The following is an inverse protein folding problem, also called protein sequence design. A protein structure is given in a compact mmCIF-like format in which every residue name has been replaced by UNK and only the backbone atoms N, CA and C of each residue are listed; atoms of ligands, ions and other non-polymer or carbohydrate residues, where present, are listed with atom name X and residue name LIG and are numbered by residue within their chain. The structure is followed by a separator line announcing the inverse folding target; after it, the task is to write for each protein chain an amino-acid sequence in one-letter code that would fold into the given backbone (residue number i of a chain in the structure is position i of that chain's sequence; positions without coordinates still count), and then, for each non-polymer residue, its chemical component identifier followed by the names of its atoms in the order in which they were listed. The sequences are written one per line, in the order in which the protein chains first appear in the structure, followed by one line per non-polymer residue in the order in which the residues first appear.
data_IF_886482231532
#
_entry.id   IF_886482231532
#
_cell.length_a   1.000
_cell.length_b   1.000
_cell.length_c   1.000
_cell.angle_alpha   90.00
_cell.angle_beta   90.00
_cell.angle_gamma   90.00
#
_symmetry.space_group_name_H-M   'P 1'
#
loop_
_entity.id
_entity.type
_entity.pdbx_description
1 polymer ?
#
# COMPACT_ATOMS: atom_id res chain seq x y z
N UNK A 1 29.93 14.96 45.48
CA UNK A 1 30.88 14.58 44.43
C UNK A 1 30.04 13.17 43.95
N UNK A 2 28.88 12.95 43.34
CA UNK A 2 28.99 12.61 41.96
C UNK A 2 28.16 11.53 41.87
N UNK A 3 26.43 11.63 41.40
CA UNK A 3 25.65 10.82 40.86
C UNK A 3 24.85 10.90 39.95
N UNK A 4 25.61 10.81 38.48
CA UNK A 4 25.17 11.55 37.33
C UNK A 4 25.64 10.96 36.27
N UNK A 5 25.54 9.52 36.36
CA UNK A 5 25.25 8.42 35.19
C UNK A 5 23.84 7.15 34.71
N UNK A 6 23.36 7.48 34.68
CA UNK A 6 22.01 6.53 34.12
C UNK A 6 21.01 7.08 33.05
N UNK A 7 21.35 7.79 32.33
CA UNK A 7 20.31 8.33 31.29
C UNK A 7 20.94 8.04 29.42
N UNK A 8 21.71 7.02 29.40
CA UNK A 8 22.40 6.91 28.29
C UNK A 8 21.78 5.41 27.39
N UNK A 9 21.50 4.46 28.05
CA UNK A 9 20.83 3.34 26.71
C UNK A 9 19.80 3.94 25.93
N UNK A 10 18.92 4.28 26.10
CA UNK A 10 17.60 4.71 25.54
C UNK A 10 17.88 5.51 24.39
N UNK A 11 18.84 6.71 24.08
CA UNK A 11 19.04 7.30 22.79
C UNK A 11 19.50 6.50 21.46
N UNK A 12 20.47 5.95 21.56
CA UNK A 12 20.93 4.66 20.82
C UNK A 12 19.83 3.91 20.04
N UNK A 13 19.36 3.15 20.61
CA UNK A 13 18.25 2.46 20.14
C UNK A 13 17.07 2.95 19.45
N UNK A 14 17.10 4.42 19.33
CA UNK A 14 16.42 5.16 18.85
C UNK A 14 16.83 5.26 17.29
N UNK A 15 17.62 5.42 16.74
CA UNK A 15 19.15 5.97 15.90
C UNK A 15 18.80 4.63 14.86
N UNK A 16 18.76 3.64 15.56
CA UNK A 16 18.79 2.29 14.64
C UNK A 16 17.32 2.00 14.14
N UNK A 17 16.48 2.26 14.90
CA UNK A 17 14.90 1.78 14.72
C UNK A 17 15.10 2.91 12.96
N UNK A 18 15.27 4.25 13.22
CA UNK A 18 15.09 4.64 11.92
C UNK A 18 15.68 4.83 10.39
N UNK A 19 17.39 3.72 10.48
CA UNK A 19 18.05 3.80 9.38
C UNK A 19 17.50 2.24 8.51
N UNK A 20 16.54 1.56 9.43
CA UNK A 20 16.27 -0.01 8.57
C UNK A 20 14.85 0.43 7.97
N UNK A 21 14.24 1.41 8.12
CA UNK A 21 13.18 1.83 7.63
C UNK A 21 13.00 2.45 6.16
N UNK A 22 14.72 3.50 5.65
CA UNK A 22 14.84 3.85 5.01
C UNK A 22 15.48 2.93 4.39
N UNK A 23 16.21 1.64 4.20
CA UNK A 23 16.91 0.71 3.46
C UNK A 23 16.09 -0.29 2.49
N UNK A 24 15.04 0.05 2.85
CA UNK A 24 13.45 -1.15 1.92
C UNK A 24 13.00 0.07 0.91
N UNK A 25 13.24 0.96 0.56
CA UNK A 25 12.81 1.71 -0.55
C UNK A 25 14.06 1.94 -1.46
N UNK A 26 14.97 1.70 -1.20
CA UNK A 26 16.42 1.64 -2.35
C UNK A 26 16.21 0.99 -3.11
N UNK A 27 15.21 -0.35 -3.00
CA UNK A 27 15.39 -1.49 -4.41
C UNK A 27 14.08 -1.59 -5.04
N UNK A 28 13.74 0.12 -4.79
CA UNK A 28 12.81 0.13 -6.35
C UNK A 28 13.01 0.75 -7.47
N UNK A 29 12.40 -0.40 -8.31
CA UNK A 29 13.06 -0.23 -9.76
C UNK A 29 12.65 1.51 -10.37
N UNK A 30 13.44 1.84 -11.33
CA UNK A 30 13.38 3.54 -11.89
C UNK A 30 12.09 3.23 -12.48
N UNK A 31 11.16 2.48 -12.53
CA UNK A 31 9.83 2.12 -13.33
C UNK A 31 8.81 2.97 -12.72
N UNK A 32 9.03 2.44 -10.65
CA UNK A 32 8.40 3.13 -9.98
C UNK A 32 7.42 4.54 -10.70
N UNK A 33 8.51 5.65 -10.88
CA UNK A 33 8.86 6.75 -10.93
C UNK A 33 8.04 7.08 -12.30
N UNK A 34 8.26 6.43 -13.19
CA UNK A 34 7.72 6.83 -14.51
C UNK A 34 6.60 6.16 -15.36
N UNK A 35 5.99 5.10 -14.93
CA UNK A 35 4.75 4.42 -14.89
C UNK A 35 3.50 5.26 -14.29
N UNK A 36 3.02 6.10 -15.56
CA UNK A 36 1.84 6.31 -15.71
C UNK A 36 0.69 5.96 -15.14
N UNK A 37 -0.50 7.15 -14.71
CA UNK A 37 -1.40 6.43 -14.28
C UNK A 37 -2.34 5.68 -15.13
N UNK A 38 -2.44 6.17 -16.76
CA UNK A 38 -3.27 5.74 -17.67
C UNK A 38 -3.22 4.46 -17.62
N UNK A 39 -2.13 4.00 -17.62
CA UNK A 39 -1.28 2.56 -17.67
C UNK A 39 -2.06 1.22 -16.97
N UNK A 40 -2.02 2.08 -15.15
CA UNK A 40 -2.58 1.64 -14.40
C UNK A 40 -4.15 1.33 -14.53
N UNK A 41 -5.06 2.65 -14.99
CA UNK A 41 -6.32 1.99 -15.60
C UNK A 41 -6.98 1.55 -16.17
N UNK A 42 -6.15 1.31 -17.21
CA UNK A 42 -6.35 0.60 -18.29
C UNK A 42 -6.09 -0.81 -18.59
N UNK A 43 -5.08 -1.02 -17.34
CA UNK A 43 -5.08 -2.75 -16.88
C UNK A 43 -6.22 -2.86 -15.95
N UNK A 44 -6.56 -1.95 -15.11
CA UNK A 44 -7.73 -2.27 -13.58
C UNK A 44 -8.83 -2.09 -14.89
N UNK A 45 -9.38 -1.68 -15.55
CA UNK A 45 -10.78 -2.01 -16.46
C UNK A 45 -10.81 -3.22 -17.19
N UNK A 46 -9.52 -3.63 -17.25
CA UNK A 46 -9.49 -5.07 -17.87
C UNK A 46 -9.50 -6.43 -17.01
N UNK A 47 -9.80 -5.65 -15.92
CA UNK A 47 -10.20 -7.14 -15.06
C UNK A 47 -11.24 -7.25 -14.70
N UNK A 48 -11.33 -8.47 -14.33
CA UNK A 48 -12.81 -9.01 -14.22
C UNK A 48 -13.47 -8.22 -13.08
N UNK A 49 -14.72 -7.53 -13.10
CA UNK A 49 -15.50 -6.89 -12.73
C UNK A 49 -15.29 -7.76 -10.57
N UNK A 50 -15.68 -8.64 -10.93
CA UNK A 50 -15.16 -9.48 -9.42
C UNK A 50 -15.33 -10.81 -9.90
N UNK A 51 -14.12 -11.39 -8.88
CA UNK A 51 -14.04 -12.59 -9.41
C UNK A 51 -15.76 -13.64 -8.20
N UNK A 52 -16.29 -13.77 -9.19
CA UNK A 52 -17.55 -14.52 -8.78
C UNK A 52 -17.54 -16.01 -8.02
N UNK A 53 -16.62 -16.28 -8.58
CA UNK A 53 -15.67 -17.47 -7.85
C UNK A 53 -15.49 -17.28 -5.94
N UNK A 54 -15.32 -16.22 -5.77
CA UNK A 54 -14.47 -15.78 -4.23
C UNK A 54 -15.65 -15.28 -3.50
N UNK A 55 -17.01 -15.12 -3.75
CA UNK A 55 -17.77 -13.96 -2.82
C UNK A 55 -18.61 -15.22 -1.84
N UNK A 56 -18.18 -15.99 -2.47
CA UNK A 56 -18.53 -17.40 -1.16
C UNK A 56 -17.95 -17.81 -0.72
N UNK A 57 -16.68 -17.49 -0.81
CA UNK A 57 -15.73 -18.13 0.67
C UNK A 57 -15.45 -17.46 1.48
N UNK A 58 -15.72 -18.08 2.95
CA UNK A 58 -15.78 -17.45 3.63
C UNK A 58 -14.60 -16.79 4.26
N UNK A 59 -14.95 -15.77 4.74
CA UNK A 59 -13.88 -14.65 5.45
C UNK A 59 -13.69 -13.38 4.28
N UNK A 60 -14.14 -13.90 2.99
CA UNK A 60 -13.62 -12.72 1.78
C UNK A 60 -14.07 -11.67 2.18
N UNK A 61 -15.46 -11.08 2.70
CA UNK A 61 -16.36 -10.25 2.71
C UNK A 61 -15.81 -9.48 4.23
N UNK A 62 -14.82 -10.23 5.19
CA UNK A 62 -14.10 -10.30 6.43
C UNK A 62 -12.58 -9.21 6.01
N UNK A 63 -11.59 -10.19 4.75
CA UNK A 63 -11.08 -9.72 4.28
C UNK A 63 -10.69 -8.13 3.37
N UNK A 64 -11.90 -7.92 3.17
CA UNK A 64 -12.21 -6.93 1.70
C UNK A 64 -12.18 -6.05 2.53
N UNK A 65 -13.01 -6.07 3.65
CA UNK A 65 -13.54 -4.72 4.99
C UNK A 65 -11.97 -4.79 5.55
N UNK A 66 -11.53 -5.98 5.85
CA UNK A 66 -10.22 -4.97 6.61
C UNK A 66 -9.06 -4.19 5.92
N UNK A 67 -9.21 -4.64 4.54
CA UNK A 67 -8.41 -4.04 3.35
C UNK A 67 -9.71 -2.34 3.03
N UNK A 68 -10.50 -2.09 3.26
CA UNK A 68 -11.24 -1.14 2.84
C UNK A 68 -11.28 -0.20 4.05
N UNK A 69 -10.92 -0.62 5.74
CA UNK A 69 -11.08 0.04 6.68
C UNK A 69 -9.87 0.77 6.55
N UNK A 70 -8.53 0.20 5.54
CA UNK A 70 -7.17 0.95 5.31
C UNK A 70 -6.86 1.76 4.58
N UNK A 71 -7.48 1.43 3.23
CA UNK A 71 -7.43 1.76 2.07
C UNK A 71 -8.52 2.98 1.65
N UNK A 72 -9.50 3.20 2.12
CA UNK A 72 -10.64 4.01 1.80
C UNK A 72 -10.49 5.49 2.30
N UNK A 73 -10.41 6.43 1.73
CA UNK A 73 -10.34 7.53 2.56
C UNK A 73 -11.08 8.32 3.06
N UNK A 74 -12.57 7.31 3.23
CA UNK A 74 -13.77 7.70 4.05
C UNK A 74 -13.62 6.90 5.60
N UNK A 75 -12.79 5.97 5.77
CA UNK A 75 -12.22 5.55 6.75
C UNK A 75 -11.55 6.13 8.10
N UNK A 76 -12.18 6.00 9.36
CA UNK A 76 -11.24 7.08 9.99
C UNK A 76 -9.94 6.37 10.20
N UNK A 77 -9.80 5.59 9.66
CA UNK A 77 -8.20 3.97 9.66
C UNK A 77 -7.89 3.86 8.83
N UNK A 78 -7.97 5.51 7.80
CA UNK A 78 -7.12 5.05 6.23
C UNK A 78 -6.25 5.87 6.61
N UNK A 79 -5.11 4.81 5.62
CA UNK A 79 -3.66 5.33 5.73
C UNK A 79 -3.35 6.28 4.86
N UNK A 80 -2.21 7.21 5.79
CA UNK A 80 -2.03 8.67 5.13
C UNK A 80 -1.77 8.75 3.42
N UNK A 81 -1.03 7.61 2.99
CA UNK A 81 -0.77 7.48 1.51
C UNK A 81 -2.21 7.20 0.91
N UNK A 82 -3.24 6.40 1.16
CA UNK A 82 -4.34 6.39 0.80
C UNK A 82 -4.89 7.71 1.09
N UNK A 83 -4.97 8.16 1.84
CA UNK A 83 -5.65 9.47 1.72
C UNK A 83 -5.52 10.58 1.05
N UNK A 84 -4.05 10.60 0.44
CA UNK A 84 -3.22 11.16 -0.46
C UNK A 84 -3.12 10.49 -1.73
N UNK A 85 -3.16 9.60 -2.05
CA UNK A 85 -3.42 8.65 -3.84
C UNK A 85 -5.23 8.97 -3.98
N UNK A 86 -5.75 8.55 -3.02
CA UNK A 86 -7.21 9.14 -3.40
C UNK A 86 -7.54 11.07 -3.79
N UNK A 87 -6.47 11.95 -3.61
CA UNK A 87 -6.80 13.40 -3.52
C UNK A 87 -5.98 13.47 -5.23
N UNK A 88 -4.77 12.44 -5.01
CA UNK A 88 -3.92 12.29 -6.46
C UNK A 88 -5.12 11.91 -7.38
N UNK A 89 -5.94 11.22 -7.37
CA UNK A 89 -6.64 10.85 -8.19
C UNK A 89 -7.83 11.67 -8.81
N UNK A 90 -8.32 12.13 -8.12
CA UNK A 90 -8.99 13.98 -8.50
C UNK A 90 -8.74 14.93 -9.70
N UNK A 91 -7.17 15.00 -9.53
CA UNK A 91 -6.58 15.68 -10.15
C UNK A 91 -5.56 15.21 -10.76
N UNK A 92 -5.07 14.13 -11.06
CA UNK A 92 -4.08 13.17 -12.03
C UNK A 92 -4.52 12.74 -13.33
N UNK A 93 -4.34 13.67 -14.46
CA UNK A 93 -4.04 13.40 -15.97
C UNK A 93 -3.67 11.72 -16.28
N UNK A 94 -4.08 11.66 -17.46
CA UNK A 94 -3.40 10.19 -17.86
C UNK A 94 -1.93 10.19 -18.03
N UNK A 95 -1.21 11.40 -18.21
CA UNK A 95 0.35 10.93 -18.17
C UNK A 95 0.80 10.95 -17.11
N UNK A 96 0.02 11.55 -15.81
CA UNK A 96 0.37 12.21 -14.22
C UNK A 96 0.94 9.97 -13.99
N UNK A 97 2.30 10.52 -13.26
CA UNK A 97 3.32 9.37 -12.60
C UNK A 97 2.02 9.04 -11.34
N UNK A 98 1.73 7.18 -11.21
CA UNK A 98 1.00 6.67 -10.88
C UNK A 98 1.41 6.93 -9.35
N UNK A 99 2.84 6.80 -9.07
CA UNK A 99 3.30 6.87 -8.12
C UNK A 99 3.68 8.22 -7.14
N UNK A 100 3.01 9.29 -7.81
CA UNK A 100 3.39 10.41 -7.52
C UNK A 100 3.71 10.98 -5.77
N UNK A 101 4.73 11.05 -5.42
CA UNK A 101 5.01 11.59 -4.07
C UNK A 101 4.87 10.26 -3.67
N UNK A 102 4.98 9.10 -3.52
CA UNK A 102 5.17 7.20 -3.53
C UNK A 102 3.29 7.31 -2.70
N UNK A 103 2.64 8.04 -3.01
CA UNK A 103 1.16 7.93 -2.33
C UNK A 103 0.58 6.45 -2.74
N UNK A 104 1.00 5.97 -3.91
CA UNK A 104 0.67 4.38 -4.18
C UNK A 104 0.76 3.65 -3.66
N UNK A 105 2.40 3.86 -3.48
CA UNK A 105 3.40 2.40 -2.42
C UNK A 105 2.78 2.42 -1.11
N UNK A 106 3.14 3.78 -0.06
CA UNK A 106 2.36 4.07 1.14
C UNK A 106 0.76 3.92 1.23
N UNK A 107 0.38 3.51 0.12
CA UNK A 107 -1.36 2.49 0.40
C UNK A 107 -1.50 1.75 0.28
N UNK A 108 -1.26 0.58 -0.95
CA UNK A 108 -1.03 -0.66 -1.06
C UNK A 108 -0.14 -1.73 -0.95
N UNK A 109 0.99 -1.19 -0.58
CA UNK A 109 2.43 -1.78 -0.34
C UNK A 109 2.63 -1.61 1.20
N UNK A 110 2.41 -1.43 1.81
CA UNK A 110 2.29 -1.22 3.01
C UNK A 110 1.67 -2.79 3.76
N UNK A 111 2.69 -3.03 4.51
CA UNK A 111 2.58 -4.76 5.16
C UNK A 111 1.35 -4.70 5.93
N UNK A 112 0.82 -4.08 6.13
CA UNK A 112 -0.74 -4.07 6.96
C UNK A 112 -1.71 -3.93 6.05
N UNK A 113 -1.79 -3.70 4.86
CA UNK A 113 -2.58 -3.87 3.90
C UNK A 113 -2.81 -5.18 2.95
N UNK A 114 -1.22 -5.70 2.93
CA UNK A 114 -1.08 -6.72 2.09
C UNK A 114 -1.46 -7.82 3.57
N UNK A 115 -1.03 -8.04 4.56
CA UNK A 115 -1.29 -8.82 5.08
C UNK A 115 -2.94 -9.10 5.46
N UNK A 116 -3.70 -7.94 5.86
CA UNK A 116 -5.35 -7.66 5.83
C UNK A 116 -5.78 -8.33 4.36
N UNK A 117 -5.09 -8.24 3.04
CA UNK A 117 -5.97 -9.05 1.96
C UNK A 117 -5.20 -10.19 1.84
N UNK A 118 -4.13 -10.58 2.59
CA UNK A 118 -3.87 -12.37 2.46
C UNK A 118 -4.41 -12.96 3.42
N UNK A 119 -5.43 -12.75 4.66
CA UNK A 119 -6.59 -13.18 5.42
C UNK A 119 -7.22 -13.92 4.29
N UNK A 120 -7.54 -13.83 3.26
CA UNK A 120 -8.46 -14.92 2.36
C UNK A 120 -7.94 -15.15 1.01
N UNK A 121 -7.12 -15.81 1.22
CA UNK A 121 -6.28 -16.25 -0.06
C UNK A 121 -7.09 -16.17 -1.73
N UNK A 122 -8.46 -16.43 -1.78
CA UNK A 122 -9.15 -15.78 -3.06
C UNK A 122 -9.59 -14.33 -3.01
N UNK A 123 -9.63 -13.62 -1.90
CA UNK A 123 -9.70 -12.28 -1.90
C UNK A 123 -8.28 -11.78 -1.98
N UNK A 124 -7.09 -12.11 -2.19
CA UNK A 124 -5.55 -11.47 -2.25
C UNK A 124 -5.39 -11.89 -3.93
N UNK A 125 -5.20 -13.05 -4.36
CA UNK A 125 -5.03 -13.96 -5.23
C UNK A 125 -6.07 -13.36 -6.11
N UNK A 126 -7.38 -13.18 -6.17
CA UNK A 126 -8.45 -12.70 -7.15
C UNK A 126 -9.00 -11.80 -7.28
N UNK A 127 -8.38 -10.51 -6.78
CA UNK A 127 -9.12 -9.32 -6.42
C UNK A 127 -8.32 -8.23 -6.40
N UNK A 128 -7.52 -8.72 -5.15
CA UNK A 128 -6.50 -7.30 -4.62
C UNK A 128 -5.08 -7.50 -5.36
N UNK A 129 -4.38 -8.77 -4.89
CA UNK A 129 -3.08 -8.54 -6.11
C UNK A 129 -3.05 -8.61 -7.34
N UNK A 130 -3.80 -8.69 -8.36
CA UNK A 130 -4.32 -8.28 -9.61
C UNK A 130 -4.56 -6.64 -9.92
N UNK A 131 -4.75 -6.11 -9.45
CA UNK A 131 -5.30 -4.86 -9.14
C UNK A 131 -3.98 -4.19 -8.73
N UNK A 132 -3.32 -4.26 -7.82
CA UNK A 132 -2.65 -3.02 -6.85
C UNK A 132 -0.98 -3.52 -6.96
N UNK A 133 -0.63 -4.99 -7.89
CA UNK A 133 0.62 -5.85 -7.76
C UNK A 133 0.32 -5.61 -9.21
N UNK A 134 -0.27 -6.77 -10.04
CA UNK A 134 -0.03 -7.02 -11.16
C UNK A 134 -0.21 -5.69 -12.53
N UNK A 135 -1.22 -5.08 -12.54
CA UNK A 135 -1.67 -3.50 -13.47
C UNK A 135 -0.13 -2.52 -12.61
N UNK A 136 0.21 -3.22 -12.25
CA UNK A 136 1.31 -1.89 -11.88
C UNK A 136 2.97 -2.26 -12.25
N UNK A 137 3.23 -3.60 -12.56
CA UNK A 137 4.29 -3.89 -13.52
C UNK A 137 5.69 -3.77 -12.66
N UNK A 138 5.73 -3.39 -11.19
CA UNK A 138 6.61 -3.28 -10.29
C UNK A 138 7.57 -4.55 -10.05
N UNK A 139 6.63 -5.95 -10.67
CA UNK A 139 7.43 -7.46 -10.49
C UNK A 139 6.92 -8.13 -10.98
#
# INVERSE_FOLDING_TARGET
MGKLILALPLAVLLILAGTIILQNKSNLSTDYYTFKYSTWEDCVQKLPDYPQKCTDVKGFQSAQSAVNNLVSPQSSNALPGCIKFAQFQKTAGPDSILNYGDYYLDCFYEDIVVEAAQTNDCYYQQYFYPRYFKCTKWF
#
